data_IF_985633841509
#
_entry.id   IF_985633841509
#
_cell.length_a   1.000
_cell.length_b   1.000
_cell.length_c   1.000
_cell.angle_alpha   90.00
_cell.angle_beta   90.00
_cell.angle_gamma   90.00
#
_symmetry.space_group_name_H-M   'P 1'
#
loop_
_entity.id
_entity.type
_entity.pdbx_description
1 polymer ?
#
# COMPACT_ATOMS: atom_id res chain seq x y z
N UNK A 1 -9.93 16.06 20.27
CA UNK A 1 -10.34 15.07 20.68
C UNK A 1 -9.11 14.27 21.80
N UNK A 2 -9.92 13.66 22.38
CA UNK A 2 -9.00 12.55 23.08
C UNK A 2 -8.45 11.26 22.69
N UNK A 3 -6.99 11.17 22.43
CA UNK A 3 -6.80 10.14 21.86
C UNK A 3 -7.43 8.87 22.46
N UNK A 4 -8.10 7.69 22.18
CA UNK A 4 -8.74 6.49 22.97
C UNK A 4 -6.99 6.55 23.79
N UNK A 5 -7.03 5.88 24.92
CA UNK A 5 -5.89 5.02 25.38
C UNK A 5 -5.94 3.75 25.07
N UNK A 6 -5.20 2.87 24.09
CA UNK A 6 -4.91 1.47 23.50
C UNK A 6 -5.02 0.88 24.61
N UNK A 7 -5.02 0.00 24.37
CA UNK A 7 -5.08 -1.62 25.14
C UNK A 7 -3.99 -1.85 24.99
N UNK A 8 -3.05 -2.70 25.75
CA UNK A 8 -1.64 -3.51 24.94
C UNK A 8 -2.46 -4.60 24.10
N UNK A 9 -2.94 -5.13 24.29
CA UNK A 9 -3.39 -6.19 23.11
C UNK A 9 -4.11 -5.31 21.97
N UNK A 10 -4.77 -4.11 21.86
CA UNK A 10 -4.90 -3.46 20.41
C UNK A 10 -3.75 -2.88 19.84
N UNK A 11 -2.57 -2.55 20.96
CA UNK A 11 -1.36 -2.10 20.34
C UNK A 11 -0.41 -3.57 19.97
N UNK A 12 -0.75 -4.78 20.11
CA UNK A 12 0.44 -5.68 19.90
C UNK A 12 -0.70 -6.16 18.60
N UNK A 13 -2.18 -6.32 18.66
CA UNK A 13 -2.39 -6.01 17.07
C UNK A 13 -2.40 -5.51 16.21
N UNK A 14 -2.40 -4.40 16.37
CA UNK A 14 -1.55 -3.42 15.31
C UNK A 14 0.40 -3.76 14.86
N UNK A 15 0.92 -4.20 15.69
CA UNK A 15 1.92 -4.71 15.33
C UNK A 15 2.29 -5.72 14.72
N UNK A 16 1.20 -6.32 14.31
CA UNK A 16 1.08 -7.76 13.88
C UNK A 16 0.69 -7.12 12.87
N UNK A 17 -0.25 -6.49 12.47
CA UNK A 17 -1.35 -6.06 11.26
C UNK A 17 -0.55 -5.22 10.10
N UNK A 18 0.93 -4.07 11.24
CA UNK A 18 1.65 -3.40 10.87
C UNK A 18 2.87 -4.53 10.00
N UNK A 19 3.26 -4.96 10.73
CA UNK A 19 4.29 -6.40 10.13
C UNK A 19 3.86 -7.28 9.16
N UNK A 20 2.66 -7.36 8.60
CA UNK A 20 2.21 -8.13 7.63
C UNK A 20 1.90 -7.07 6.49
N UNK A 21 1.95 -6.01 6.72
CA UNK A 21 0.99 -5.24 5.60
C UNK A 21 2.36 -4.79 5.18
N UNK A 22 3.65 -4.96 5.29
CA UNK A 22 4.88 -4.87 5.00
C UNK A 22 5.05 -4.94 3.42
N UNK A 23 4.35 -6.36 3.27
CA UNK A 23 4.15 -7.19 1.80
C UNK A 23 3.68 -6.30 0.90
N UNK A 24 2.65 -5.57 1.38
CA UNK A 24 2.11 -4.29 0.19
C UNK A 24 2.74 -3.11 -0.28
N UNK A 25 3.94 -2.83 0.75
CA UNK A 25 4.61 -1.99 0.33
C UNK A 25 6.22 -2.35 0.15
N UNK A 26 6.66 -3.18 -0.52
CA UNK A 26 7.73 -3.71 -0.78
C UNK A 26 7.78 -3.65 -2.38
N UNK A 27 6.69 -3.09 -3.42
CA UNK A 27 6.81 -2.95 -4.22
C UNK A 27 6.77 -1.09 -4.58
N UNK A 28 8.09 -0.68 -5.60
CA UNK A 28 8.65 0.46 -5.94
C UNK A 28 6.84 1.46 -6.99
N UNK A 29 6.06 0.38 -7.05
CA UNK A 29 4.73 1.11 -7.36
C UNK A 29 2.96 -0.27 -7.21
N UNK A 30 2.47 0.32 -7.55
CA UNK A 30 0.92 -0.64 -6.94
C UNK A 30 1.10 -1.64 -8.42
N UNK A 31 1.80 -1.47 -9.20
CA UNK A 31 1.57 -2.58 -10.20
C UNK A 31 2.30 -3.85 -9.47
N UNK A 32 3.37 -3.13 -9.22
CA UNK A 32 4.45 -3.93 -8.47
C UNK A 32 4.43 -5.01 -7.25
N UNK A 33 3.24 -4.29 -6.43
CA UNK A 33 3.01 -4.53 -4.98
C UNK A 33 1.77 -5.46 -5.60
N UNK A 34 1.01 -5.65 -6.85
CA UNK A 34 -0.11 -6.58 -7.14
C UNK A 34 0.65 -7.86 -8.07
N UNK A 35 1.82 -7.33 -8.62
CA UNK A 35 2.70 -8.96 -9.08
C UNK A 35 3.52 -9.73 -7.64
N UNK A 36 4.14 -9.14 -6.81
CA UNK A 36 4.71 -9.35 -5.57
C UNK A 36 3.64 -10.14 -5.09
N UNK A 37 2.28 -10.10 -5.13
CA UNK A 37 1.25 -10.62 -3.83
C UNK A 37 0.46 -11.83 -5.23
N UNK A 38 1.06 -12.01 -6.43
CA UNK A 38 0.01 -12.83 -7.26
C UNK A 38 -0.93 -12.39 -7.77
N UNK A 39 -0.95 -11.41 -8.09
CA UNK A 39 -2.22 -10.68 -9.21
C UNK A 39 -1.83 -10.03 -10.16
N UNK A 40 -2.97 -10.63 -11.18
CA UNK A 40 -2.88 -9.62 -12.13
C UNK A 40 -2.85 -7.74 -12.06
N UNK A 41 -1.76 -7.64 -12.81
CA UNK A 41 -2.18 -6.31 -12.93
C UNK A 41 -3.01 -5.22 -13.55
N UNK A 42 -3.81 -6.37 -14.71
CA UNK A 42 -5.21 -5.84 -15.04
C UNK A 42 -6.22 -6.94 -15.44
N UNK A 43 -7.31 -6.72 -15.41
CA UNK A 43 -8.24 -7.29 -16.18
C UNK A 43 -9.23 -6.83 -17.15
N UNK A 44 -9.66 -7.87 -18.10
CA UNK A 44 -10.34 -7.40 -19.69
C UNK A 44 -11.60 -7.91 -18.58
N UNK A 45 -12.72 -7.19 -18.86
CA UNK A 45 -14.25 -7.29 -18.84
C UNK A 45 -15.12 -6.63 -20.24
N UNK A 46 -15.71 -7.76 -20.47
CA UNK A 46 -16.75 -6.95 -21.28
C UNK A 46 -18.15 -6.73 -20.74
N UNK A 47 -18.20 -5.37 -20.97
CA UNK A 47 -19.24 -4.54 -20.80
C UNK A 47 -20.83 -5.07 -21.02
N UNK A 48 -22.22 -5.04 -20.61
CA UNK A 48 -23.75 -5.59 -20.92
C UNK A 48 -23.63 -5.09 -22.87
N UNK A 49 -22.51 -4.14 -23.47
CA UNK A 49 -23.04 -4.11 -24.60
C UNK A 49 -21.88 -4.56 -26.02
N UNK A 50 -21.44 -5.68 -24.98
CA UNK A 50 -20.13 -6.43 -25.42
C UNK A 50 -19.21 -5.90 -26.03
N UNK A 51 -18.19 -4.40 -25.20
CA UNK A 51 -17.50 -3.86 -25.78
C UNK A 51 -16.32 -4.08 -24.22
N UNK A 52 -15.27 -4.73 -24.90
CA UNK A 52 -13.65 -5.15 -23.99
C UNK A 52 -13.61 -3.56 -23.35
N UNK A 53 -13.35 -3.80 -21.97
CA UNK A 53 -12.74 -3.03 -21.21
C UNK A 53 -11.64 -3.76 -20.38
N UNK A 54 -10.60 -2.80 -20.11
CA UNK A 54 -9.63 -3.02 -19.51
C UNK A 54 -9.30 -2.38 -17.50
N UNK A 55 -9.68 -3.13 -17.19
CA UNK A 55 -9.59 -2.20 -15.39
C UNK A 55 -8.13 -2.37 -15.15
N UNK A 56 -7.63 -1.78 -15.09
CA UNK A 56 -5.95 -1.61 -13.96
C UNK A 56 -6.15 -1.18 -13.15
N UNK A 57 -5.38 -2.37 -11.87
CA UNK A 57 -4.96 -2.04 -10.48
C UNK A 57 -4.97 -1.00 -10.29
N UNK A 58 -3.99 -0.16 -11.16
CA UNK A 58 -3.07 1.20 -10.56
C UNK A 58 -3.72 2.74 -10.22
N UNK A 59 -5.52 1.99 -11.32
CA UNK A 59 -6.54 3.29 -11.69
C UNK A 59 -7.44 3.14 -10.59
N UNK A 60 -7.04 1.69 -9.58
CA UNK A 60 -8.12 1.73 -7.94
C UNK A 60 -7.09 2.54 -7.10
N UNK A 61 -5.44 2.20 -7.41
CA UNK A 61 -4.83 3.21 -6.51
C UNK A 61 -4.83 4.66 -6.26
N UNK A 62 -5.30 4.93 -7.55
CA UNK A 62 -4.85 6.26 -8.10
C UNK A 62 -5.31 7.31 -7.10
N UNK A 63 -4.32 8.56 -6.70
CA UNK A 63 -4.52 9.48 -5.90
C UNK A 63 -6.21 10.55 -5.96
N UNK A 64 -6.52 10.53 -7.31
CA UNK A 64 -7.62 11.45 -7.37
C UNK A 64 -8.73 10.48 -7.23
N UNK A 65 -8.58 9.28 -7.71
CA UNK A 65 -9.93 8.42 -7.20
C UNK A 65 -9.82 8.02 -5.52
N UNK A 66 -8.84 8.06 -4.82
CA UNK A 66 -8.91 7.89 -3.28
C UNK A 66 -9.67 9.13 -3.00
N UNK A 67 -8.80 10.64 -3.37
CA UNK A 67 -9.59 11.62 -2.86
C UNK A 67 -10.71 11.73 -3.12
N UNK A 68 -11.39 11.12 -4.16
CA UNK A 68 -13.07 11.36 -4.53
C UNK A 68 -13.72 10.37 -3.52
N UNK A 69 -12.85 9.16 -3.27
CA UNK A 69 -13.79 8.39 -2.36
C UNK A 69 -13.40 8.79 -1.01
N UNK A 70 -12.45 9.68 -0.19
CA UNK A 70 -12.63 10.19 1.02
C UNK A 70 -13.61 11.02 1.75
N UNK A 71 -13.97 12.17 0.08
CA UNK A 71 -15.17 12.49 -0.32
C UNK A 71 -16.17 12.60 0.41
N UNK A 72 -16.52 11.14 0.21
CA UNK A 72 -17.91 10.43 0.08
C UNK A 72 -18.02 9.78 1.58
N UNK A 73 -17.10 9.88 2.32
CA UNK A 73 -17.12 9.58 3.76
C UNK A 73 -17.67 10.02 4.54
N UNK A 74 -18.87 10.13 5.30
CA UNK A 74 -19.26 11.30 5.97
C UNK A 74 -18.83 11.10 7.48
N UNK A 75 -17.82 10.53 8.19
CA UNK A 75 -16.98 10.65 9.08
C UNK A 75 -15.66 10.48 8.92
N UNK A 76 -14.86 11.30 9.72
CA UNK A 76 -13.14 11.00 9.93
C UNK A 76 -12.74 9.54 10.37
N UNK A 77 -12.95 8.80 8.92
CA UNK A 77 -12.53 7.52 9.00
C UNK A 77 -10.63 7.77 9.47
N UNK A 78 -10.46 7.18 10.66
CA UNK A 78 -9.31 6.97 11.24
C UNK A 78 -8.19 5.98 10.32
N UNK A 79 -7.84 7.02 8.72
CA UNK A 79 -7.29 6.35 8.04
C UNK A 79 -5.83 6.06 8.29
N UNK A 80 -5.46 5.91 9.51
CA UNK A 80 -3.74 5.39 10.09
C UNK A 80 -4.06 4.26 11.05
N UNK A 81 -4.86 3.81 10.91
CA UNK A 81 -5.08 2.20 11.99
C UNK A 81 -5.35 0.82 10.51
N UNK A 82 -4.53 -0.27 11.27
CA UNK A 82 -5.27 -1.39 10.19
C UNK A 82 -6.15 -1.93 11.04
N UNK A 83 -6.08 -2.33 12.08
CA UNK A 83 -7.02 -2.79 12.97
C UNK A 83 -8.63 -2.01 13.43
N UNK A 84 -9.50 -3.25 12.95
CA UNK A 84 -10.75 -2.85 13.17
C UNK A 84 -11.48 -1.43 12.05
N UNK A 85 -10.52 -1.15 10.94
CA UNK A 85 -10.58 -0.17 10.13
C UNK A 85 -10.33 -1.05 8.30
N UNK A 86 -9.99 -1.60 8.27
CA UNK A 86 -9.70 -2.00 7.02
C UNK A 86 -10.95 -2.62 6.15
N UNK A 87 -11.69 -3.76 6.88
CA UNK A 87 -13.01 -4.32 6.43
C UNK A 87 -14.04 -3.36 6.14
N UNK A 88 -14.00 -2.24 7.16
CA UNK A 88 -15.13 -1.38 6.57
C UNK A 88 -14.40 -0.23 5.76
N UNK A 89 -13.37 0.08 5.35
CA UNK A 89 -13.18 0.56 3.81
C UNK A 89 -13.09 -0.21 2.78
N UNK A 90 -12.40 -1.12 2.81
CA UNK A 90 -13.04 -2.17 1.54
C UNK A 90 -14.19 -2.11 1.41
N UNK A 91 -15.02 -2.75 2.25
CA UNK A 91 -16.51 -2.63 1.93
C UNK A 91 -16.87 -1.19 1.29
N UNK A 92 -16.58 -0.29 1.90
CA UNK A 92 -17.45 0.92 1.41
C UNK A 92 -17.02 1.16 -0.08
N UNK A 93 -15.30 1.06 -0.26
CA UNK A 93 -14.79 1.14 -1.16
C UNK A 93 -15.18 0.69 -2.88
N UNK A 94 -14.92 -0.58 -2.33
CA UNK A 94 -15.43 -1.85 -3.27
C UNK A 94 -16.80 -1.12 -3.43
N UNK A 95 -18.11 -0.61 -2.30
CA UNK A 95 -19.25 -0.75 -2.69
C UNK A 95 -19.74 0.86 -3.59
N UNK A 96 -18.66 1.56 -3.54
CA UNK A 96 -18.63 2.99 -3.87
C UNK A 96 -18.12 2.95 -5.56
N UNK A 97 -16.92 2.06 -5.48
CA UNK A 97 -16.98 1.60 -6.99
C UNK A 97 -18.15 1.32 -8.10
N UNK A 98 -18.23 0.37 -7.38
CA UNK A 98 -19.58 -0.81 -7.95
C UNK A 98 -20.91 0.63 -8.28
N UNK A 99 -20.92 1.43 -7.22
CA UNK A 99 -22.16 1.83 -8.00
C UNK A 99 -22.49 3.25 -8.44
N UNK A 100 -21.07 4.18 -7.86
CA UNK A 100 -21.09 5.62 -8.01
C UNK A 100 -20.16 6.37 -8.60
N UNK A 101 -18.79 5.54 -8.67
CA UNK A 101 -17.80 6.22 -9.43
C UNK A 101 -17.53 6.10 -11.16
N UNK A 102 -17.94 4.84 -11.85
CA UNK A 102 -17.59 5.02 -12.87
C UNK A 102 -18.38 3.45 -13.56
N UNK A 103 -19.00 3.82 -14.76
CA UNK A 103 -19.99 2.43 -14.72
C UNK A 103 -18.78 1.31 -15.71
N UNK A 104 -17.10 1.80 -15.79
CA UNK A 104 -16.29 0.27 -16.03
C UNK A 104 -16.17 -0.63 -14.89
N UNK A 105 -16.91 -0.36 -13.86
CA UNK A 105 -16.24 -1.63 -12.50
C UNK A 105 -17.83 -2.08 -12.11
N UNK A 106 -18.79 -1.57 -12.78
CA UNK A 106 -20.29 -2.00 -13.22
C UNK A 106 -20.24 -3.34 -14.40
N UNK A 107 -19.51 -3.56 -15.16
CA UNK A 107 -19.15 -4.95 -16.06
C UNK A 107 -18.44 -5.80 -15.37
N UNK A 108 -17.95 -5.95 -13.81
CA UNK A 108 -17.23 -6.90 -13.22
C UNK A 108 -18.69 -7.77 -13.25
N UNK A 109 -18.80 -9.05 -13.81
CA UNK A 109 -19.60 -10.24 -13.48
C UNK A 109 -19.61 -11.45 -13.37
N UNK A 110 -18.57 -11.95 -13.32
CA UNK A 110 -18.20 -13.04 -13.40
C UNK A 110 -17.13 -13.46 -11.49
N UNK A 111 -17.32 -14.56 -10.92
CA UNK A 111 -16.65 -14.56 -9.56
C UNK A 111 -15.04 -14.09 -9.86
N UNK A 112 -14.48 -14.79 -10.61
CA UNK A 112 -12.82 -14.21 -10.98
C UNK A 112 -12.65 -12.84 -10.82
N UNK A 113 -13.51 -12.13 -11.79
CA UNK A 113 -13.33 -10.95 -11.86
C UNK A 113 -13.38 -10.06 -10.36
N UNK A 114 -14.56 -10.61 -10.08
CA UNK A 114 -14.88 -10.52 -8.69
C UNK A 114 -14.20 -10.29 -7.70
N UNK A 115 -13.17 -11.99 -7.14
CA UNK A 115 -12.53 -12.59 -6.79
C UNK A 115 -11.32 -11.46 -6.87
N UNK A 116 -10.36 -10.98 -8.39
CA UNK A 116 -9.75 -10.13 -8.57
C UNK A 116 -9.90 -8.92 -7.75
N UNK A 117 -11.02 -8.06 -8.11
CA UNK A 117 -11.21 -6.56 -7.76
C UNK A 117 -11.16 -7.08 -5.94
N UNK A 118 -12.15 -8.30 -5.13
CA UNK A 118 -11.88 -8.02 -3.40
C UNK A 118 -10.17 -7.74 -3.55
N UNK A 119 -9.57 -8.49 -3.97
CA UNK A 119 -8.16 -8.59 -3.23
C UNK A 119 -7.53 -7.42 -3.93
N UNK A 120 -7.22 -6.53 -5.12
CA UNK A 120 -7.04 -5.55 -5.52
C UNK A 120 -7.33 -4.17 -4.56
N UNK A 121 -8.83 -4.26 -4.26
CA UNK A 121 -8.97 -3.18 -3.32
C UNK A 121 -8.61 -2.98 -1.40
N UNK A 122 -8.53 -4.58 -1.41
CA UNK A 122 -7.95 -5.07 0.02
C UNK A 122 -6.22 -4.70 0.40
N UNK A 123 -5.66 -4.67 -1.03
CA UNK A 123 -4.47 -4.12 -1.41
C UNK A 123 -4.04 -2.67 -1.18
N UNK A 124 -4.85 -1.97 -2.27
CA UNK A 124 -5.39 -0.68 -2.21
C UNK A 124 -5.48 -0.01 -0.63
N UNK A 125 -6.50 -0.12 -0.05
CA UNK A 125 -6.76 0.01 0.99
C UNK A 125 -5.54 0.12 2.31
N UNK A 126 -4.65 -1.42 2.18
CA UNK A 126 -4.17 -1.44 3.35
C UNK A 126 -2.53 -0.52 2.73
N UNK A 127 -2.39 -0.52 1.47
CA UNK A 127 -1.20 0.31 1.26
C UNK A 127 -1.51 2.20 1.39
N UNK A 128 -2.94 2.71 1.06
CA UNK A 128 -2.70 3.87 1.47
C UNK A 128 -3.19 3.82 3.05
N UNK A 129 -3.60 2.96 3.88
CA UNK A 129 -3.35 3.39 5.67
C UNK A 129 -1.92 3.35 6.02
N UNK A 130 -0.57 2.54 5.12
CA UNK A 130 0.36 2.19 5.29
C UNK A 130 1.43 4.03 4.86
N UNK A 131 1.16 3.86 3.72
CA UNK A 131 1.25 5.43 3.14
C UNK A 131 0.92 6.57 4.43
N UNK A 132 -0.49 6.29 5.01
CA UNK A 132 -0.88 7.57 5.76
C UNK A 132 0.27 7.84 7.02
N UNK A 133 0.25 6.05 7.55
CA UNK A 133 0.87 6.38 8.84
C UNK A 133 2.23 6.88 8.85
N UNK A 134 3.50 6.24 7.71
CA UNK A 134 4.32 7.13 7.25
C UNK A 134 4.17 8.49 7.08
N UNK A 135 3.04 9.30 6.30
CA UNK A 135 3.10 10.52 6.26
C UNK A 135 3.51 11.20 7.64
N UNK A 136 1.88 10.86 8.63
CA UNK A 136 1.98 10.81 9.79
C UNK A 136 3.80 11.21 10.97
N UNK A 137 4.00 9.91 10.40
CA UNK A 137 5.67 9.24 11.41
C UNK A 137 6.93 11.03 10.80
N UNK A 138 6.76 10.82 9.50
CA UNK A 138 7.08 12.57 8.97
C UNK A 138 6.75 13.54 9.62
N UNK A 139 5.94 13.68 9.96
CA UNK A 139 5.25 14.73 10.94
C UNK A 139 5.33 14.19 12.22
N UNK A 140 6.12 14.18 12.56
CA UNK A 140 6.66 13.73 14.32
C UNK A 140 5.26 13.39 15.19
N UNK A 141 4.53 12.51 14.36
CA UNK A 141 3.22 12.11 15.28
C UNK A 141 3.81 10.88 16.03
N UNK A 142 3.45 10.72 17.51
CA UNK A 142 3.83 9.99 18.22
C UNK A 142 2.92 8.40 18.27
N UNK A 143 2.08 8.65 17.60
CA UNK A 143 1.52 7.24 17.50
C UNK A 143 0.95 7.02 15.90
N UNK A 144 2.40 7.59 15.44
CA UNK A 144 2.23 6.96 13.74
C UNK A 144 2.04 5.48 13.57
N UNK A 145 2.84 4.60 13.90
CA UNK A 145 3.36 3.62 14.02
C UNK A 145 3.08 2.87 15.03
N UNK A 146 2.89 1.68 15.26
CA UNK A 146 2.57 0.18 17.14
C UNK A 146 3.97 0.03 16.83
N UNK A 147 4.46 -0.52 15.68
CA UNK A 147 5.54 -1.11 15.77
C UNK A 147 6.82 -0.49 15.11
N UNK A 148 7.76 0.38 15.88
CA UNK A 148 9.09 1.30 15.50
C UNK A 148 10.30 0.09 14.68
N UNK A 149 9.98 -0.57 14.48
CA UNK A 149 10.53 -1.47 13.70
C UNK A 149 9.90 -1.29 12.11
N UNK A 150 8.71 -1.17 12.23
CA UNK A 150 7.77 -1.14 10.87
C UNK A 150 8.07 0.52 10.23
N UNK A 151 8.12 1.27 11.51
CA UNK A 151 8.24 2.91 10.73
C UNK A 151 9.84 3.02 10.11
N UNK A 152 10.80 2.13 10.66
CA UNK A 152 12.29 1.99 9.93
C UNK A 152 12.16 1.38 8.51
N UNK A 153 11.53 0.74 8.86
CA UNK A 153 11.63 -0.49 7.21
C UNK A 153 10.41 0.28 6.59
N UNK A 154 9.62 0.85 6.77
CA UNK A 154 9.10 2.16 5.76
C UNK A 154 9.62 3.05 5.48
N UNK A 155 9.98 3.51 6.00
CA UNK A 155 11.45 4.48 5.90
C UNK A 155 12.29 4.20 4.78
N UNK A 156 12.88 3.28 4.65
CA UNK A 156 13.91 2.54 3.62
C UNK A 156 12.93 2.31 2.36
N UNK A 157 12.10 1.59 2.60
CA UNK A 157 11.27 1.32 1.26
C UNK A 157 10.71 2.08 0.60
N UNK A 158 10.58 3.22 1.41
CA UNK A 158 9.38 4.94 0.62
C UNK A 158 10.77 5.49 0.40
N UNK A 159 11.80 5.33 0.65
CA UNK A 159 12.92 5.89 -0.06
C UNK A 159 13.75 5.15 -1.32
N UNK A 160 13.23 3.80 -1.47
CA UNK A 160 13.80 3.13 -2.65
C UNK A 160 12.89 3.06 -3.71
N UNK A 161 11.61 3.60 -3.31
CA UNK A 161 10.70 3.71 -4.22
C UNK A 161 10.88 5.22 -4.84
N UNK A 162 11.27 6.16 -3.95
CA UNK A 162 11.59 7.44 -4.77
C UNK A 162 12.34 7.59 -5.23
N UNK A 163 14.13 6.89 -4.89
CA UNK A 163 15.05 6.11 -6.13
C UNK A 163 14.63 5.69 -7.01
N UNK A 164 13.68 4.49 -7.47
CA UNK A 164 13.17 4.09 -8.70
C UNK A 164 12.48 5.19 -9.30
N UNK A 165 12.13 6.32 -9.46
CA UNK A 165 11.08 6.76 -9.69
C UNK A 165 12.23 8.26 -10.49
N UNK A 166 13.52 8.55 -9.25
CA UNK A 166 13.98 9.61 -9.94
C UNK A 166 15.05 9.37 -10.46
N UNK A 167 15.78 8.05 -10.45
CA UNK A 167 16.30 7.58 -11.42
C UNK A 167 15.41 6.93 -12.74
N UNK A 168 14.53 6.99 -13.21
CA UNK A 168 13.44 6.50 -13.91
C UNK A 168 13.08 8.04 -15.10
N UNK A 169 13.16 9.05 -13.90
CA UNK A 169 12.87 10.32 -14.32
C UNK A 169 14.24 11.10 -15.07
N UNK A 170 15.20 10.89 -14.47
CA UNK A 170 16.62 11.14 -14.53
C UNK A 170 16.91 10.27 -16.05
N UNK A 171 16.89 9.00 -16.47
CA UNK A 171 16.75 8.35 -17.25
C UNK A 171 16.32 9.08 -19.31
N UNK A 172 15.22 9.31 -18.37
CA UNK A 172 14.15 9.49 -19.03
C UNK A 172 14.68 11.49 -20.04
N UNK A 173 15.71 12.24 -19.08
CA UNK A 173 16.42 13.22 -18.92
C UNK A 173 17.48 13.19 -19.90
N UNK A 174 18.34 12.21 -19.79
CA UNK A 174 19.82 11.76 -20.40
C UNK A 174 19.32 11.59 -21.18
N UNK A 175 18.82 10.87 -21.88
CA UNK A 175 18.44 10.68 -23.36
C UNK A 175 17.66 12.00 -24.06
N UNK A 176 17.82 13.10 -23.57
CA UNK A 176 17.97 14.53 -24.29
C UNK A 176 18.59 15.28 -23.73
N UNK A 177 19.73 14.76 -22.56
CA UNK A 177 20.96 15.87 -22.03
C UNK A 177 21.81 15.23 -21.91
N UNK A 178 22.69 15.01 -22.56
CA UNK A 178 23.63 13.77 -22.17
C UNK A 178 25.10 14.14 -21.02
N UNK A 179 25.77 15.48 -21.65
CA UNK A 179 26.82 15.52 -20.50
C UNK A 179 26.15 16.12 -19.24
N UNK A 180 25.49 16.65 -18.88
CA UNK A 180 25.17 16.87 -17.15
C UNK A 180 24.17 15.48 -16.65
N UNK A 181 24.14 14.35 -17.04
CA UNK A 181 23.49 13.28 -16.69
C UNK A 181 23.98 12.42 -15.33
N UNK A 182 25.21 12.21 -15.93
CA UNK A 182 26.37 10.90 -15.53
C UNK A 182 26.41 11.64 -13.71
N UNK A 183 26.76 12.70 -13.94
CA UNK A 183 27.49 13.19 -12.54
C UNK A 183 26.06 13.57 -11.59
N UNK A 184 24.49 13.67 -12.06
CA UNK A 184 23.46 13.84 -11.31
C UNK A 184 23.21 12.56 -11.28
N UNK A 185 22.85 11.75 -11.92
CA UNK A 185 23.01 9.88 -11.24
C UNK A 185 23.89 9.76 -10.52
N UNK A 186 25.62 9.43 -10.22
CA UNK A 186 26.61 9.70 -9.32
C UNK A 186 26.23 10.39 -7.91
N UNK A 187 25.81 11.44 -7.95
CA UNK A 187 25.38 12.42 -6.65
C UNK A 187 24.36 11.36 -5.78
N UNK A 188 23.14 11.01 -6.79
CA UNK A 188 22.01 10.47 -6.67
C UNK A 188 22.17 9.49 -5.64
N UNK A 189 23.07 8.25 -6.16
CA UNK A 189 23.39 7.40 -5.84
C UNK A 189 24.23 7.49 -4.72
N UNK A 190 25.10 8.18 -4.48
CA UNK A 190 25.97 8.35 -3.38
C UNK A 190 24.93 8.78 -1.87
N UNK A 191 24.32 9.94 -2.54
CA UNK A 191 22.72 10.45 -1.54
C UNK A 191 22.03 8.95 -0.88
N UNK A 192 22.00 8.16 -1.78
CA UNK A 192 20.86 7.21 -1.00
C UNK A 192 22.18 6.10 -0.47
N UNK A 193 23.70 5.54 -1.29
CA UNK A 193 24.25 4.70 -0.45
C UNK A 193 24.58 5.12 0.88
N UNK A 194 24.91 6.43 1.10
CA UNK A 194 25.10 6.74 2.68
C UNK A 194 23.94 6.78 3.46
N UNK A 195 22.93 7.13 3.06
CA UNK A 195 21.76 7.03 4.17
C UNK A 195 21.43 5.28 4.56
N UNK A 196 21.93 4.64 2.99
CA UNK A 196 21.49 2.77 3.68
C UNK A 196 23.12 2.17 4.33
N UNK A 197 23.61 2.99 4.67
CA UNK A 197 25.11 2.68 5.22
C UNK A 197 24.81 3.13 6.62
N UNK A 198 24.08 4.60 6.87
CA UNK A 198 24.35 4.66 8.61
C UNK A 198 23.01 4.28 9.15
N UNK A 199 21.93 3.42 8.00
CA UNK A 199 21.05 2.78 8.95
C UNK A 199 21.49 1.46 9.51
N UNK A 200 21.79 1.25 10.43
CA UNK A 200 21.92 -0.33 11.06
C UNK A 200 20.49 -1.11 10.69
N UNK A 201 20.25 -2.28 9.49
CA UNK A 201 19.13 -3.08 9.90
C UNK A 201 19.26 -3.51 10.84
N UNK A 202 18.28 -2.89 11.75
CA UNK A 202 18.43 -3.42 12.83
C UNK A 202 17.49 -4.98 13.20
N UNK A 203 18.00 -5.46 13.74
CA UNK A 203 17.87 -6.64 13.60
C UNK A 203 15.91 -7.26 14.09
N UNK A 204 15.27 -7.48 13.92
CA UNK A 204 13.74 -7.58 14.10
C UNK A 204 13.29 -8.33 15.54
N UNK A 205 12.95 -7.04 16.27
CA UNK A 205 12.36 -7.61 17.71
C UNK A 205 11.51 -8.60 17.46
N UNK A 206 11.67 -9.52 17.75
CA UNK A 206 10.48 -10.58 18.05
C UNK A 206 8.96 -9.90 18.72
N UNK A 207 7.96 -9.94 18.43
CA UNK A 207 6.55 -9.48 18.57
C UNK A 207 6.56 -10.80 20.25
N UNK A 208 5.59 -10.23 21.06
CA UNK A 208 5.00 -10.78 21.92
C UNK A 208 3.78 -12.07 21.32
N UNK A 209 3.95 -13.32 21.46
CA UNK A 209 2.91 -14.24 21.00
C UNK A 209 1.29 -13.40 21.46
N UNK A 210 0.28 -14.05 20.63
CA UNK A 210 -1.26 -12.98 20.57
C UNK A 210 -1.73 -13.85 21.44
N UNK A 211 -3.02 -13.77 22.39
CA UNK A 211 -3.78 -14.29 23.21
C UNK A 211 -4.42 -15.71 22.25
N UNK A 212 -4.58 -16.59 22.65
CA UNK A 212 -5.30 -17.95 22.23
C UNK A 212 -6.61 -17.31 21.64
N UNK A 213 -7.12 -17.41 20.44
CA UNK A 213 -8.02 -17.03 19.98
C UNK A 213 -7.99 -15.61 19.19
N UNK A 214 -7.27 -14.83 19.59
CA UNK A 214 -6.99 -13.79 18.81
C UNK A 214 -7.06 -13.84 17.73
N UNK A 215 -7.68 -13.63 16.24
CA UNK A 215 -7.55 -13.42 14.44
C UNK A 215 -6.64 -12.17 14.58
N UNK A 216 -5.28 -12.82 14.40
CA UNK A 216 -4.95 -11.63 13.47
C UNK A 216 -6.09 -11.07 12.06
N UNK A 217 -5.71 -10.12 11.73
CA UNK A 217 -6.27 -9.75 10.50
C UNK A 217 -5.25 -9.95 9.29
N UNK A 218 -5.00 -11.39 9.34
CA UNK A 218 -4.69 -11.83 8.00
C UNK A 218 -5.59 -11.01 6.78
N UNK A 219 -4.82 -9.88 6.55
CA UNK A 219 -4.38 -10.00 4.75
C UNK A 219 -4.36 -11.17 4.22
N UNK A 220 -5.28 -11.51 3.86
CA UNK A 220 -5.07 -13.30 3.01
C UNK A 220 -5.06 -13.07 1.68
N UNK A 221 -3.29 -12.43 2.25
CA UNK A 221 -3.07 -12.42 0.61
C UNK A 221 -2.76 -13.68 -0.03
N UNK A 222 -2.91 -14.26 -0.64
CA UNK A 222 -2.98 -15.65 -1.42
C UNK A 222 -1.37 -15.73 -1.58
N UNK A 223 -1.09 -16.64 -0.87
CA UNK A 223 0.80 -17.08 -1.18
C UNK A 223 0.58 -17.08 -2.16
N UNK A 224 0.94 -16.57 -3.25
CA UNK A 224 1.59 -17.09 -4.35
C UNK A 224 3.14 -17.74 -4.17
N UNK A 225 2.81 -18.95 -4.17
CA UNK A 225 4.28 -19.82 -3.88
C UNK A 225 5.28 -19.69 -2.19
N UNK A 226 4.35 -20.64 -1.50
CA UNK A 226 5.68 -21.17 -0.41
C UNK A 226 6.47 -22.17 -1.69
N UNK A 227 7.99 -22.20 -1.54
CA UNK A 227 8.74 -22.85 -1.50
C UNK A 227 9.10 -24.08 -3.15
N UNK A 228 10.12 -23.33 -3.76
CA UNK A 228 11.48 -25.06 -3.87
C UNK A 228 12.43 -24.04 -3.93
#
# INVERSE_FOLDING_TARGET
MKTPIWTEEQILLEQYAERAALSVVRGGNFTQCLTMNGLAPSITVMTPTSQQVTIHGRDLFNEQTWKKFVRTQDQELEQSRLTGTVDSLVKGYRSWLLTSYTSRYQALSTQAELAWFEQVTLLVIVRRIMEAKYARFLHEQPDAFADPWVAEEMSVLMRLNSMASEIAKSIHHIVRQNDSAQSLLERLYATHATYLEHRSLQARTPLPALPPGTAIPLIRLSAGKEEQ
#
